data_IF_145127676319
#
_entry.id   IF_145127676319
#
_cell.length_a   1.000
_cell.length_b   1.000
_cell.length_c   1.000
_cell.angle_alpha   90.00
_cell.angle_beta   90.00
_cell.angle_gamma   90.00
#
_symmetry.space_group_name_H-M   'P 1'
#
loop_
_entity.id
_entity.type
_entity.pdbx_description
1 polymer ?
#
# COMPACT_ATOMS: atom_id res chain seq x y z
N UNK A 1 15.09 0.40 24.09
CA UNK A 1 15.53 1.51 23.61
C UNK A 1 14.68 2.80 23.59
N UNK A 2 14.79 3.76 23.79
CA UNK A 2 13.27 4.81 24.00
C UNK A 2 13.27 5.54 22.60
N UNK A 3 12.16 5.82 22.36
CA UNK A 3 11.46 6.51 21.03
C UNK A 3 11.92 8.20 21.41
N UNK A 4 13.09 8.48 21.19
CA UNK A 4 13.32 9.80 21.60
C UNK A 4 13.48 10.38 20.44
N UNK A 5 13.08 10.57 19.13
CA UNK A 5 13.49 11.30 17.81
C UNK A 5 12.25 11.15 17.68
N UNK A 6 11.12 11.39 17.86
CA UNK A 6 9.88 11.73 17.51
C UNK A 6 10.12 12.93 16.33
N UNK A 7 9.58 12.84 14.98
CA UNK A 7 9.74 14.45 14.42
C UNK A 7 8.91 15.18 15.54
N UNK A 8 9.54 16.34 15.76
CA UNK A 8 9.47 17.74 16.67
C UNK A 8 7.81 18.28 16.66
N UNK A 9 7.09 17.42 15.35
CA UNK A 9 6.06 17.95 15.13
C UNK A 9 4.56 16.57 15.52
N UNK A 10 5.20 15.73 15.56
CA UNK A 10 4.36 14.18 15.71
C UNK A 10 3.82 13.76 14.52
N UNK A 11 4.39 14.34 13.21
CA UNK A 11 3.93 13.98 12.17
C UNK A 11 5.34 12.87 11.64
N UNK A 12 4.44 11.52 11.08
CA UNK A 12 5.41 10.60 10.31
C UNK A 12 4.52 9.87 9.31
N UNK A 13 5.46 8.85 8.37
CA UNK A 13 5.23 7.84 7.77
C UNK A 13 5.37 6.95 8.33
N UNK A 14 4.02 5.47 7.94
CA UNK A 14 4.32 3.91 8.36
C UNK A 14 4.35 3.43 6.97
N UNK A 15 5.40 2.74 6.81
CA UNK A 15 5.25 1.71 5.65
C UNK A 15 5.57 0.31 6.48
N UNK A 16 4.89 -0.54 5.93
CA UNK A 16 5.04 -2.39 5.76
C UNK A 16 6.16 -2.73 5.01
N UNK A 17 7.05 -3.63 5.73
CA UNK A 17 7.60 -4.22 4.68
C UNK A 17 8.81 -5.38 5.21
N UNK A 18 9.35 -6.14 4.10
CA UNK A 18 10.22 -6.80 5.01
C UNK A 18 11.26 -7.75 3.91
N UNK A 19 12.23 -8.36 3.60
CA UNK A 19 12.79 -8.29 2.45
C UNK A 19 12.66 -9.47 1.27
N UNK A 20 10.82 -9.96 1.45
CA UNK A 20 9.94 -10.52 0.22
C UNK A 20 10.06 -8.82 -0.78
N UNK A 21 9.62 -7.73 0.16
CA UNK A 21 9.27 -6.83 -0.70
C UNK A 21 10.54 -5.16 -0.80
N UNK A 22 11.50 -6.26 -0.50
CA UNK A 22 12.82 -5.57 -0.71
C UNK A 22 12.96 -4.56 -2.15
N UNK A 23 12.38 -5.56 -3.22
CA UNK A 23 12.82 -4.63 -4.36
C UNK A 23 11.85 -3.07 -4.57
N UNK A 24 10.72 -3.42 -3.74
CA UNK A 24 10.02 -2.09 -4.08
C UNK A 24 10.16 -1.24 -3.33
N UNK A 25 10.72 -1.46 -1.89
CA UNK A 25 11.36 -0.88 -0.89
C UNK A 25 12.51 0.24 -1.41
N UNK A 26 13.38 -0.37 -2.18
CA UNK A 26 14.19 -0.10 -3.08
C UNK A 26 13.86 0.97 -3.91
N UNK A 27 12.84 1.04 -4.61
CA UNK A 27 12.14 2.13 -5.02
C UNK A 27 11.62 3.61 -4.73
N UNK A 28 10.28 2.82 -3.12
CA UNK A 28 9.78 4.16 -2.78
C UNK A 28 10.52 4.76 -1.98
N UNK A 29 11.53 3.96 -0.87
CA UNK A 29 12.37 4.93 0.35
C UNK A 29 13.38 6.22 -0.91
N UNK A 30 13.97 6.05 -1.81
CA UNK A 30 14.91 7.16 -2.16
C UNK A 30 13.68 7.99 -3.03
N UNK A 31 12.67 7.79 -3.45
CA UNK A 31 11.49 8.62 -3.65
C UNK A 31 10.74 9.34 -2.60
N UNK A 32 10.66 8.76 -2.03
CA UNK A 32 9.69 9.51 -0.15
C UNK A 32 10.96 10.74 0.14
N UNK A 33 12.77 9.65 0.16
CA UNK A 33 13.69 11.13 0.86
C UNK A 33 14.04 12.09 -0.33
N UNK A 34 13.30 11.99 -1.64
CA UNK A 34 13.93 12.94 -2.87
C UNK A 34 12.81 14.18 -2.46
N UNK A 35 11.63 13.74 -2.06
CA UNK A 35 10.66 15.09 -2.14
C UNK A 35 10.36 15.27 -0.21
N UNK A 36 10.61 14.74 0.30
CA UNK A 36 10.41 14.39 2.14
C UNK A 36 12.25 14.29 2.74
N UNK A 37 13.30 15.13 2.07
CA UNK A 37 14.32 14.56 3.13
C UNK A 37 14.54 13.90 4.27
N UNK A 38 13.70 14.61 5.56
CA UNK A 38 13.82 15.22 6.81
C UNK A 38 12.53 13.89 7.26
N UNK A 39 12.02 14.03 6.81
CA UNK A 39 10.28 13.26 7.29
C UNK A 39 10.69 11.60 8.20
N UNK A 40 10.56 11.46 9.22
CA UNK A 40 10.30 10.46 10.47
C UNK A 40 9.96 9.54 9.49
N UNK A 41 10.34 7.70 9.11
CA UNK A 41 10.06 7.03 8.87
C UNK A 41 9.80 5.89 9.62
N UNK A 42 8.55 5.05 9.94
CA UNK A 42 8.90 3.75 10.83
C UNK A 42 8.23 2.57 10.06
N UNK A 43 9.50 1.96 9.52
CA UNK A 43 8.96 0.56 9.19
C UNK A 43 8.23 -0.71 10.25
N UNK A 44 7.15 -0.97 9.36
CA UNK A 44 6.18 -2.05 10.21
C UNK A 44 6.69 -3.25 9.80
N UNK A 45 7.73 -4.31 10.81
CA UNK A 45 7.96 -5.62 9.95
C UNK A 45 6.96 -6.65 9.98
N UNK A 46 6.79 -7.14 8.45
CA UNK A 46 5.68 -8.09 8.18
C UNK A 46 6.16 -8.96 8.69
N UNK A 47 7.42 -9.50 8.64
CA UNK A 47 7.55 -10.76 9.48
C UNK A 47 9.14 -10.59 9.98
N UNK A 48 9.98 -11.85 10.45
CA UNK A 48 11.66 -11.51 11.17
C UNK A 48 12.74 -11.49 9.88
N UNK A 49 12.06 -11.76 8.57
CA UNK A 49 13.37 -11.57 7.43
C UNK A 49 13.58 -10.29 7.18
N UNK A 50 14.03 -10.01 7.74
CA UNK A 50 14.78 -8.51 7.74
C UNK A 50 16.23 -7.90 7.43
N UNK A 51 17.12 -8.90 7.20
CA UNK A 51 18.17 -8.67 7.10
C UNK A 51 18.85 -7.55 5.77
N UNK A 52 18.31 -7.64 4.68
CA UNK A 52 18.80 -6.76 3.64
C UNK A 52 17.60 -5.49 3.82
N UNK A 53 16.55 -5.89 4.32
CA UNK A 53 15.69 -4.36 4.92
C UNK A 53 16.64 -3.57 5.86
N UNK A 54 16.89 -4.71 6.91
CA UNK A 54 17.33 -3.52 7.89
C UNK A 54 18.79 -2.51 7.09
N UNK A 55 19.42 -3.33 6.64
CA UNK A 55 20.20 -2.59 5.73
C UNK A 55 19.78 -0.93 4.75
N UNK A 56 18.69 -1.73 4.02
CA UNK A 56 18.13 -0.18 3.56
C UNK A 56 17.45 0.77 4.42
N UNK A 57 17.15 0.44 5.76
CA UNK A 57 16.70 0.76 6.77
C UNK A 57 17.63 1.98 7.85
N UNK A 58 18.57 1.48 7.71
CA UNK A 58 20.13 1.74 8.08
C UNK A 58 20.82 3.00 7.17
N UNK A 59 20.77 3.11 5.99
CA UNK A 59 21.53 3.89 5.32
C UNK A 59 20.33 5.39 4.88
N UNK A 60 19.01 4.76 5.04
CA UNK A 60 18.08 5.80 4.94
C UNK A 60 17.12 6.30 5.94
N UNK A 61 17.82 6.41 7.17
CA UNK A 61 17.89 6.67 8.49
C UNK A 61 16.14 6.52 8.54
N UNK A 62 15.76 5.26 8.74
CA UNK A 62 14.52 4.57 8.59
C UNK A 62 14.33 3.76 10.41
N UNK A 63 13.48 3.85 11.11
CA UNK A 63 13.46 3.57 12.24
C UNK A 63 12.72 1.98 12.02
N UNK A 64 12.38 0.57 13.03
CA UNK A 64 12.07 -0.45 12.58
C UNK A 64 11.51 -0.53 13.54
N UNK A 65 10.02 -1.20 13.76
CA UNK A 65 9.22 -1.13 15.12
C UNK A 65 9.52 -2.82 15.36
N UNK A 66 10.56 -3.17 15.36
CA UNK A 66 10.92 -4.67 15.60
C UNK A 66 11.18 -4.31 17.29
N UNK A 67 10.98 -3.54 18.24
CA UNK A 67 10.56 -3.98 19.97
C UNK A 67 9.22 -3.54 19.97
N UNK A 68 8.26 -3.65 19.10
CA UNK A 68 6.59 -3.58 19.40
C UNK A 68 6.22 -4.49 19.14
N UNK A 69 5.10 -4.79 20.08
CA UNK A 69 4.78 -6.00 20.65
C UNK A 69 2.76 -6.02 19.18
N UNK A 70 3.42 -6.79 18.38
CA UNK A 70 2.50 -7.33 17.30
C UNK A 70 1.51 -8.47 17.60
N UNK A 71 1.43 -9.08 19.01
CA UNK A 71 0.82 -10.24 18.65
C UNK A 71 -0.43 -10.59 18.51
N UNK A 72 -1.05 -9.17 19.21
CA UNK A 72 -2.08 -8.71 18.86
C UNK A 72 -3.28 -8.78 17.98
N UNK A 73 -2.36 -8.12 17.00
CA UNK A 73 -2.65 -7.62 15.57
C UNK A 73 -2.56 -8.98 14.90
N UNK A 74 -1.45 -9.74 14.76
CA UNK A 74 -0.96 -11.20 14.40
C UNK A 74 -2.18 -11.94 14.53
N UNK A 75 -2.67 -12.42 15.87
CA UNK A 75 -3.88 -13.04 16.25
C UNK A 75 -4.90 -12.62 15.58
N UNK A 76 -5.27 -11.12 15.55
CA UNK A 76 -7.19 -10.99 15.06
C UNK A 76 -6.70 -10.71 13.48
N UNK A 77 -5.30 -10.75 12.78
CA UNK A 77 -4.91 -11.24 11.39
C UNK A 77 -5.03 -13.23 11.36
N UNK A 78 -4.70 -13.92 12.22
CA UNK A 78 -4.97 -15.05 11.87
C UNK A 78 -6.36 -15.93 12.25
N UNK A 79 -7.30 -15.11 12.97
CA UNK A 79 -8.46 -14.90 13.36
C UNK A 79 -9.85 -14.94 11.76
N UNK A 80 -9.49 -13.64 11.37
CA UNK A 80 -10.09 -12.90 10.45
C UNK A 80 -9.64 -13.66 8.83
N UNK A 81 -8.24 -14.00 8.39
CA UNK A 81 -7.70 -14.31 7.39
C UNK A 81 -6.93 -16.06 7.86
N UNK A 82 -7.51 -17.08 8.36
CA UNK A 82 -7.06 -18.28 8.86
C UNK A 82 -6.41 -19.06 7.78
N UNK A 83 -7.08 -18.73 6.31
CA UNK A 83 -6.15 -19.72 4.88
C UNK A 83 -5.64 -18.89 4.33
N UNK A 84 -5.22 -17.54 4.92
CA UNK A 84 -4.75 -16.82 3.98
C UNK A 84 -3.02 -16.14 4.94
N UNK A 85 -2.07 -16.71 5.16
CA UNK A 85 -0.84 -16.40 5.80
C UNK A 85 -0.18 -15.30 5.55
N UNK A 86 -0.12 -15.36 4.53
CA UNK A 86 0.41 -13.68 3.94
C UNK A 86 -0.50 -12.55 3.67
N UNK A 87 -1.49 -12.89 4.14
CA UNK A 87 -2.55 -11.43 5.00
C UNK A 87 -2.73 -11.21 6.17
N UNK A 88 -2.27 -12.24 6.73
CA UNK A 88 -2.70 -12.20 8.44
C UNK A 88 -1.60 -10.98 9.31
N UNK A 89 -0.54 -10.77 8.26
CA UNK A 89 0.39 -9.74 9.02
C UNK A 89 0.27 -7.98 8.45
N UNK A 90 -0.40 -8.33 7.59
CA UNK A 90 -0.89 -7.46 6.99
C UNK A 90 -1.93 -6.28 8.17
N UNK A 91 -2.57 -7.21 8.89
CA UNK A 91 -3.42 -6.08 10.57
C UNK A 91 -2.26 -5.71 10.97
N UNK A 92 -1.11 -5.77 10.90
CA UNK A 92 -0.26 -4.46 11.75
C UNK A 92 -0.25 -3.53 11.42
N UNK A 93 -0.56 -2.98 10.02
CA UNK A 93 -1.52 -1.34 9.80
C UNK A 93 -2.07 -0.93 10.93
N UNK A 94 -2.79 -2.02 11.41
CA UNK A 94 -3.88 -1.01 12.59
C UNK A 94 -3.08 0.02 13.75
N UNK A 95 -1.80 -1.16 13.88
CA UNK A 95 -0.98 -0.02 14.77
C UNK A 95 -0.58 1.43 14.87
N UNK A 96 -1.04 1.67 13.45
CA UNK A 96 -0.73 3.48 12.97
C UNK A 96 -1.75 4.13 13.59
N UNK A 97 -2.80 3.38 14.15
CA UNK A 97 -4.11 4.20 14.70
C UNK A 97 -4.02 4.02 16.19
N UNK A 98 -3.40 3.28 17.03
CA UNK A 98 -3.47 2.58 18.14
C UNK A 98 -2.59 3.17 19.19
N UNK A 99 -0.97 2.70 19.06
CA UNK A 99 -0.33 2.53 19.20
C UNK A 99 1.15 2.91 18.76
N UNK A 100 1.15 3.59 17.61
CA UNK A 100 2.22 4.02 16.48
C UNK A 100 2.63 4.89 17.20
N UNK A 101 4.16 5.75 17.32
CA UNK A 101 5.19 6.57 17.93
C UNK A 101 4.39 8.01 16.98
N UNK A 102 3.46 8.02 16.05
CA UNK A 102 3.08 9.34 15.52
C UNK A 102 1.78 9.84 16.14
N UNK A 103 1.45 10.69 16.37
CA UNK A 103 -0.03 11.90 16.42
C UNK A 103 -0.59 12.14 15.53
N UNK A 104 0.33 12.34 14.45
CA UNK A 104 -0.46 12.12 12.59
C UNK A 104 -0.01 11.40 11.63
N UNK A 105 -0.21 10.68 11.27
CA UNK A 105 0.63 9.94 10.12
C UNK A 105 0.12 9.71 8.53
N UNK A 106 0.85 8.85 7.79
CA UNK A 106 0.39 8.65 6.81
C UNK A 106 0.99 6.84 6.65
N UNK A 107 0.12 5.98 5.88
CA UNK A 107 0.80 5.00 5.59
C UNK A 107 0.72 4.98 4.03
N UNK A 108 2.44 4.37 3.74
CA UNK A 108 2.11 3.96 2.06
C UNK A 108 2.69 2.24 2.70
N UNK A 109 1.90 1.84 1.20
CA UNK A 109 2.58 0.40 1.39
C UNK A 109 4.07 0.23 0.56
N UNK A 110 4.26 -0.77 0.58
CA UNK A 110 5.86 -0.94 -0.69
C UNK A 110 5.78 -0.70 -1.66
N UNK A 111 4.85 -0.75 -2.38
CA UNK A 111 4.78 -0.71 -4.05
C UNK A 111 4.19 0.79 -4.98
N UNK A 112 5.26 1.70 -3.72
CA UNK A 112 4.24 2.86 -3.79
C UNK A 112 5.37 3.89 -4.43
N UNK A 113 5.55 5.02 -4.83
CA UNK A 113 6.70 6.03 -4.77
C UNK A 113 5.86 7.40 -5.10
N UNK A 114 6.75 7.94 -3.87
CA UNK A 114 6.11 9.37 -3.77
C UNK A 114 6.33 10.17 -5.22
N UNK A 115 5.99 11.26 -5.37
CA UNK A 115 6.19 12.46 -6.41
C UNK A 115 5.97 13.60 -5.75
N UNK A 116 5.63 14.06 -4.06
CA UNK A 116 5.69 14.82 -3.96
C UNK A 116 6.15 14.91 -2.46
N UNK A 117 6.39 16.00 -1.48
CA UNK A 117 6.42 16.05 0.06
C UNK A 117 5.67 15.66 0.31
N UNK A 118 5.35 14.57 1.17
CA UNK A 118 4.53 13.54 2.27
C UNK A 118 3.79 14.58 2.98
N UNK A 119 4.62 16.21 3.31
CA UNK A 119 4.29 16.76 4.59
C UNK A 119 2.73 17.33 4.13
N UNK A 120 2.08 17.43 2.76
CA UNK A 120 1.16 17.91 2.56
C UNK A 120 -0.09 17.06 3.01
N UNK A 121 0.56 15.61 3.43
CA UNK A 121 -0.73 15.25 3.94
C UNK A 121 -0.46 15.58 5.44
N UNK A 122 0.46 15.98 6.41
CA UNK A 122 0.23 16.48 8.04
C UNK A 122 -0.54 17.74 7.81
N UNK A 123 -0.38 18.47 6.37
CA UNK A 123 -1.09 20.26 6.37
C UNK A 123 -2.71 19.37 6.13
N UNK A 124 -2.58 18.64 5.86
CA UNK A 124 -4.39 18.73 5.59
C UNK A 124 -4.70 17.64 6.86
N UNK A 125 -4.58 16.45 7.28
CA UNK A 125 -4.93 16.31 8.87
C UNK A 125 -4.83 17.32 9.83
N UNK A 126 -3.43 18.06 9.65
CA UNK A 126 -4.22 19.53 10.92
C UNK A 126 -5.17 20.17 10.66
N UNK A 127 -5.47 20.90 9.03
CA UNK A 127 -6.61 21.34 8.74
C UNK A 127 -7.81 20.53 8.50
N UNK A 128 -7.85 19.04 8.67
CA UNK A 128 -9.18 18.43 8.84
C UNK A 128 -9.76 17.95 10.37
N UNK A 129 -8.84 17.85 10.96
CA UNK A 129 -8.62 17.43 12.36
C UNK A 129 -8.49 15.98 12.62
N UNK A 130 -9.49 15.08 13.63
CA UNK A 130 -9.51 14.08 14.01
C UNK A 130 -10.08 13.18 12.62
N UNK A 131 -9.16 12.82 11.45
CA UNK A 131 -10.13 12.21 10.32
C UNK A 131 -8.90 11.38 9.81
N UNK A 132 -9.66 10.20 9.00
CA UNK A 132 -8.83 9.53 8.10
C UNK A 132 -8.86 9.71 6.96
N UNK A 133 -7.86 10.58 6.01
CA UNK A 133 -7.47 10.99 5.05
C UNK A 133 -7.50 9.63 3.97
N UNK A 134 -7.99 9.80 3.01
CA UNK A 134 -8.19 8.92 1.55
C UNK A 134 -7.85 9.43 0.58
N UNK A 135 -7.42 8.57 -0.07
CA UNK A 135 -7.62 8.30 -1.98
C UNK A 135 -8.06 7.15 -2.29
N UNK A 136 -9.08 8.09 -3.59
CA UNK A 136 -10.25 7.02 -3.90
C UNK A 136 -11.21 7.01 -3.36
N UNK A 137 -12.25 6.22 -3.92
CA UNK A 137 -13.85 6.24 -3.78
C UNK A 137 -14.58 4.97 -4.53
N UNK A 138 -13.24 3.95 -5.03
CA UNK A 138 -14.53 2.97 -6.00
C UNK A 138 -13.79 1.51 -4.90
N UNK A 139 -13.47 1.81 -3.69
CA UNK A 139 -13.40 0.78 -3.20
C UNK A 139 -14.26 -0.33 -2.47
N UNK A 140 -15.35 0.20 -2.47
CA UNK A 140 -16.84 0.18 -1.90
C UNK A 140 -17.05 -1.33 -2.28
N UNK A 141 -16.98 -1.77 -2.97
CA UNK A 141 -17.71 -3.25 -3.59
C UNK A 141 -16.28 -4.62 -3.49
N UNK A 142 -15.46 -3.98 -2.99
CA UNK A 142 -14.03 -4.61 -2.68
C UNK A 142 -14.63 -4.75 -0.50
N UNK A 143 -14.33 -3.62 -0.25
CA UNK A 143 -14.28 -3.59 1.03
C UNK A 143 -16.22 -3.88 1.67
N UNK A 144 -17.26 -4.14 1.35
CA UNK A 144 -18.48 -4.25 1.44
C UNK A 144 -19.56 -4.84 0.62
N UNK A 145 -18.79 -5.88 0.22
CA UNK A 145 -19.70 -6.97 -1.39
C UNK A 145 -21.20 -7.29 -1.07
N UNK A 146 -21.37 -7.59 0.22
CA UNK A 146 -22.13 -8.16 0.58
C UNK A 146 -23.37 -7.15 1.47
N UNK A 147 -25.17 -7.29 1.75
CA UNK A 147 -25.76 -7.22 2.34
C UNK A 147 -25.60 -8.67 3.74
N UNK A 148 -25.85 -8.21 4.95
CA UNK A 148 -26.14 -6.90 5.91
C UNK A 148 -25.08 -6.14 5.91
N UNK A 149 -23.97 -6.26 5.46
CA UNK A 149 -22.67 -5.32 6.02
C UNK A 149 -22.67 -3.99 5.83
N UNK A 150 -23.39 -3.81 4.50
CA UNK A 150 -23.48 -2.89 4.29
C UNK A 150 -24.82 -1.62 4.83
N UNK A 151 -25.73 -2.51 5.05
CA UNK A 151 -26.79 -1.79 5.51
C UNK A 151 -26.73 -1.55 7.16
N UNK A 152 -25.64 -2.19 7.69
CA UNK A 152 -24.96 -1.74 9.38
C UNK A 152 -24.25 -0.36 9.06
N UNK A 153 -23.55 -0.20 7.90
CA UNK A 153 -22.62 1.25 7.98
C UNK A 153 -23.60 2.29 7.96
N UNK A 154 -23.05 3.15 8.29
CA UNK A 154 -23.55 5.05 8.54
C UNK A 154 -23.74 5.04 6.55
N UNK A 155 -24.78 6.03 6.52
CA UNK A 155 -25.17 6.03 5.39
C UNK A 155 -23.97 6.90 4.25
N UNK A 156 -23.53 7.95 5.32
CA UNK A 156 -21.92 9.12 4.74
C UNK A 156 -20.87 7.82 4.54
N UNK A 157 -20.93 6.67 4.72
CA UNK A 157 -19.14 6.09 4.72
C UNK A 157 -19.58 5.07 3.54
N UNK A 158 -20.78 4.78 3.35
CA UNK A 158 -20.56 3.60 1.79
C UNK A 158 -20.39 3.91 0.66
N UNK A 159 -20.20 5.05 0.41
CA UNK A 159 -19.40 5.67 -0.74
C UNK A 159 -18.03 6.08 -0.43
N UNK A 160 -17.35 5.75 1.13
CA UNK A 160 -16.25 6.42 1.42
C UNK A 160 -15.22 5.10 1.59
N UNK A 161 -15.40 3.86 1.48
CA UNK A 161 -14.00 2.70 1.28
C UNK A 161 -12.85 3.53 0.51
N UNK A 162 -11.52 2.61 1.27
CA UNK A 162 -10.58 3.30 0.74
C UNK A 162 -9.46 2.36 0.67
N UNK A 163 -8.44 2.38 -0.21
CA UNK A 163 -7.79 1.10 -0.42
C UNK A 163 -5.90 1.30 0.96
N UNK A 164 -6.50 0.10 1.55
CA UNK A 164 -5.51 0.04 2.78
C UNK A 164 -4.01 0.10 2.35
N UNK A 165 -3.42 0.37 1.00
CA UNK A 165 -1.82 0.92 0.55
C UNK A 165 -1.52 2.49 0.48
N UNK A 166 -2.97 2.98 0.85
CA UNK A 166 -2.56 4.43 1.21
C UNK A 166 -3.64 4.81 1.99
N UNK A 167 -3.27 5.39 3.23
CA UNK A 167 -4.74 5.91 4.34
C UNK A 167 -3.34 7.46 5.21
N UNK A 168 -4.06 8.39 5.83
CA UNK A 168 -3.51 9.10 6.92
C UNK A 168 -4.42 9.01 7.61
N UNK A 169 -3.93 9.35 8.94
CA UNK A 169 -5.43 9.41 10.21
C UNK A 169 -4.43 10.07 11.85
N UNK A 170 -4.95 10.44 12.41
CA UNK A 170 -4.52 10.22 13.78
C UNK A 170 -4.67 9.11 14.79
N UNK A 171 -3.54 9.20 15.70
CA UNK A 171 -3.30 8.26 17.02
C UNK A 171 -4.48 8.30 17.88
N UNK A 172 -5.11 7.51 18.31
CA UNK A 172 -6.02 7.26 19.27
C UNK A 172 -7.91 7.31 18.29
N UNK A 173 -7.92 7.47 16.94
CA UNK A 173 -9.18 7.25 16.00
C UNK A 173 -10.01 5.96 17.06
N UNK A 174 -8.98 4.73 17.32
CA UNK A 174 -10.13 3.49 18.13
C UNK A 174 -8.82 2.97 19.31
N UNK A 175 -9.05 1.97 19.96
CA UNK A 175 -8.23 1.54 20.52
C UNK A 175 -8.41 0.32 20.40
N UNK A 176 -7.04 -0.83 21.02
CA UNK A 176 -7.45 -1.97 20.34
C UNK A 176 -8.29 -2.83 21.06
N UNK A 177 -9.51 -2.54 21.92
CA UNK A 177 -10.13 -3.19 22.74
C UNK A 177 -11.14 -3.39 21.83
N UNK A 178 -11.25 -1.76 21.21
CA UNK A 178 -12.27 -1.92 20.33
C UNK A 178 -12.44 -2.59 18.78
N UNK A 179 -10.56 -2.54 18.40
CA UNK A 179 -10.78 -4.12 17.33
C UNK A 179 -11.11 -5.12 17.73
N UNK A 180 -10.52 -5.19 19.22
CA UNK A 180 -10.83 -6.89 19.72
C UNK A 180 -12.48 -7.57 19.45
N UNK A 181 -13.26 -6.32 20.24
CA UNK A 181 -14.60 -6.71 19.87
C UNK A 181 -15.01 -6.23 18.97
N UNK A 182 -15.20 -5.55 17.92
CA UNK A 182 -15.48 -5.52 16.26
C UNK A 182 -14.94 -6.98 15.18
N UNK A 183 -13.29 -7.34 15.87
CA UNK A 183 -13.00 -8.96 15.27
C UNK A 183 -14.21 -10.10 15.81
N UNK A 184 -14.26 -9.84 16.76
CA UNK A 184 -15.39 -11.09 17.14
C UNK A 184 -16.86 -10.43 16.72
N UNK A 185 -17.60 -9.52 16.75
CA UNK A 185 -18.76 -9.25 16.28
C UNK A 185 -18.64 -9.68 14.32
N UNK A 186 -17.38 -9.40 13.84
CA UNK A 186 -17.50 -9.62 12.39
C UNK A 186 -17.39 -10.88 12.18
N UNK A 187 -16.81 -11.86 12.88
CA UNK A 187 -16.73 -13.65 12.85
C UNK A 187 -18.02 -14.02 13.15
N UNK A 188 -19.06 -13.81 13.59
CA UNK A 188 -20.17 -13.81 14.18
C UNK A 188 -21.23 -13.62 12.72
N UNK A 189 -20.76 -12.88 11.93
CA UNK A 189 -20.88 -12.73 10.17
C UNK A 189 -20.05 -13.42 9.23
N UNK A 190 -19.43 -13.41 9.51
CA UNK A 190 -18.50 -13.80 8.50
C UNK A 190 -18.71 -14.23 7.34
N UNK A 191 -19.58 -15.48 7.41
CA UNK A 191 -20.36 -16.33 6.13
C UNK A 191 -20.86 -15.11 5.57
N UNK A 192 -21.42 -14.21 6.01
CA UNK A 192 -22.19 -13.62 4.96
C UNK A 192 -21.73 -12.25 4.45
N UNK A 193 -20.13 -11.83 5.27
CA UNK A 193 -19.77 -10.37 4.85
C UNK A 193 -18.75 -10.83 4.15
N UNK A 194 -17.87 -11.93 4.30
CA UNK A 194 -16.59 -11.73 3.34
C UNK A 194 -16.65 -12.59 3.12
N UNK A 195 -15.78 -13.06 1.52
CA UNK A 195 -14.96 -13.82 0.67
C UNK A 195 -13.74 -14.65 1.26
N UNK A 196 -13.17 -13.64 1.40
CA UNK A 196 -11.73 -13.12 1.62
C UNK A 196 -11.74 -12.59 2.83
N UNK A 197 -10.95 -13.26 4.13
CA UNK A 197 -10.48 -11.93 4.74
C UNK A 197 -9.15 -11.15 4.60
N UNK A 198 -8.89 -9.77 4.26
CA UNK A 198 -7.77 -9.18 3.35
C UNK A 198 -8.14 -7.89 4.94
N UNK A 199 -6.66 -7.65 4.93
CA UNK A 199 -6.90 -5.85 6.05
C UNK A 199 -7.68 -4.99 5.41
N UNK A 200 -7.57 -4.64 3.85
CA UNK A 200 -8.65 -3.41 3.84
C UNK A 200 -9.88 -3.40 3.97
N UNK A 201 -10.72 -4.65 3.89
CA UNK A 201 -12.23 -4.19 4.19
C UNK A 201 -12.63 -4.35 5.60
N UNK A 202 -11.18 -5.11 6.81
CA UNK A 202 -10.93 -4.75 8.18
C UNK A 202 -10.40 -3.44 8.77
N UNK A 203 -9.89 -2.71 7.99
CA UNK A 203 -9.38 -1.41 8.39
C UNK A 203 -10.35 -0.65 8.08
N UNK A 204 -11.06 -0.23 6.97
CA UNK A 204 -12.02 0.23 6.92
C UNK A 204 -13.46 0.41 7.74
N UNK A 205 -13.44 -1.36 8.19
CA UNK A 205 -14.94 -1.74 9.05
C UNK A 205 -14.47 -1.12 10.59
N UNK A 206 -13.12 -1.17 10.92
CA UNK A 206 -12.89 -0.09 11.70
C UNK A 206 -13.08 1.22 12.21
N UNK A 207 -12.42 1.90 10.80
CA UNK A 207 -13.06 3.08 10.93
C UNK A 207 -13.94 3.35 11.03
N UNK A 208 -14.97 2.79 10.29
CA UNK A 208 -16.50 3.02 10.12
C UNK A 208 -17.23 3.02 11.43
N UNK A 209 -16.65 1.90 12.30
CA UNK A 209 -16.83 1.53 13.85
C UNK A 209 -17.14 2.74 14.49
N UNK A 210 -15.60 3.04 14.75
CA UNK A 210 -15.13 4.06 15.45
C UNK A 210 -15.38 5.71 15.08
N UNK A 211 -16.81 5.66 13.60
CA UNK A 211 -17.42 7.01 13.83
C UNK A 211 -16.75 8.19 13.38
N UNK A 212 -15.12 7.86 13.17
CA UNK A 212 -14.26 8.85 12.78
C UNK A 212 -14.15 8.88 11.38
N UNK A 213 -14.78 10.76 10.89
CA UNK A 213 -14.65 11.20 9.75
C UNK A 213 -13.82 10.99 8.54
N UNK A 214 -14.30 10.12 7.22
CA UNK A 214 -13.49 10.57 6.25
C UNK A 214 -13.19 11.49 5.51
N UNK A 215 -12.44 12.01 5.12
CA UNK A 215 -11.90 12.86 4.08
C UNK A 215 -11.14 12.58 3.13
N UNK A 216 -11.45 12.86 1.42
CA UNK A 216 -11.37 12.83 0.28
C UNK A 216 -9.87 13.43 0.05
N UNK A 217 -8.77 12.90 -0.42
CA UNK A 217 -7.25 13.58 -0.54
C UNK A 217 -8.21 14.71 -1.66
N UNK A 218 -8.63 14.73 -2.75
CA UNK A 218 -9.54 15.75 -3.47
C UNK A 218 -9.94 17.15 -2.98
N UNK A 219 -10.73 16.30 -1.76
CA UNK A 219 -11.50 17.78 -0.81
C UNK A 219 -10.38 18.02 0.42
N UNK A 220 -9.67 17.72 0.90
CA UNK A 220 -8.46 17.88 1.39
C UNK A 220 -7.18 19.00 1.09
N UNK A 221 -7.17 19.23 -0.16
CA UNK A 221 -6.48 19.18 -1.04
C UNK A 221 -6.49 20.87 -2.01
N UNK A 222 -7.66 20.33 -2.03
CA UNK A 222 -8.93 21.24 -3.05
C UNK A 222 -8.32 20.92 -4.18
N UNK A 223 -8.15 19.65 -4.55
CA UNK A 223 -7.38 19.40 -6.38
C UNK A 223 -7.99 18.24 -6.56
N UNK A 224 -8.29 17.66 -8.05
CA UNK A 224 -8.50 16.34 -7.81
C UNK A 224 -7.20 15.01 -8.39
N UNK A 225 -7.39 14.63 -7.04
CA UNK A 225 -6.08 13.70 -6.99
C UNK A 225 -6.51 12.39 -7.66
N UNK A 226 -5.27 11.41 -7.50
CA UNK A 226 -5.66 10.10 -8.35
C UNK A 226 -4.27 9.27 -7.69
N UNK A 227 -3.93 8.30 -7.52
CA UNK A 227 -2.94 7.36 -7.40
C UNK A 227 -2.48 6.28 -7.96
N UNK A 228 -3.54 5.54 -8.66
CA UNK A 228 -3.52 4.33 -9.38
C UNK A 228 -2.55 4.35 -10.76
N UNK A 229 -0.88 3.39 -10.54
CA UNK A 229 -0.50 3.53 -11.85
C UNK A 229 -1.27 2.92 -12.64
N UNK A 230 -2.47 1.76 -13.10
CA UNK A 230 -2.84 1.45 -13.91
C UNK A 230 -3.23 2.83 -15.42
N UNK A 231 -2.99 2.56 -16.42
CA UNK A 231 -3.62 3.29 -17.71
C UNK A 231 -2.58 4.78 -17.18
N UNK A 232 -1.63 4.94 -16.50
CA UNK A 232 -0.37 5.87 -16.42
C UNK A 232 0.12 5.84 -17.72
N UNK A 233 0.50 6.43 -18.60
CA UNK A 233 1.66 6.66 -19.15
C UNK A 233 2.37 8.39 -19.46
N UNK A 234 3.55 8.37 -19.84
CA UNK A 234 3.99 9.67 -19.64
C UNK A 234 5.57 9.38 -20.57
N UNK A 235 5.47 10.48 -21.22
CA UNK A 235 6.78 10.73 -22.31
C UNK A 235 8.12 12.12 -21.79
N UNK A 236 7.23 12.05 -20.12
CA UNK A 236 8.67 12.78 -19.46
C UNK A 236 9.50 12.28 -19.28
N UNK A 237 10.68 12.59 -18.74
CA UNK A 237 12.46 11.54 -18.50
C UNK A 237 12.19 11.95 -17.24
N UNK A 238 12.30 10.70 -16.03
CA UNK A 238 11.68 10.23 -15.17
C UNK A 238 12.37 10.86 -13.96
N UNK A 239 13.23 11.95 -14.35
CA UNK A 239 13.91 13.06 -13.57
C UNK A 239 12.99 14.47 -13.23
N UNK A 240 12.09 14.64 -14.59
CA UNK A 240 11.29 15.94 -14.30
C UNK A 240 9.70 15.26 -14.08
N UNK A 241 9.67 14.02 -13.62
CA UNK A 241 8.07 13.77 -13.30
C UNK A 241 7.95 14.19 -11.84
N UNK A 242 7.07 14.63 -11.95
CA UNK A 242 6.04 15.39 -9.93
C UNK A 242 5.14 15.10 -10.15
N UNK A 243 4.46 15.63 -8.73
CA UNK A 243 3.10 14.94 -9.06
C UNK A 243 1.76 15.67 -9.50
N UNK A 244 2.42 16.84 -10.46
CA UNK A 244 1.11 17.79 -11.06
C UNK A 244 1.71 17.82 -12.69
N UNK A 245 2.66 16.90 -13.02
CA UNK A 245 2.79 16.64 -14.84
C UNK A 245 2.93 15.08 -14.95
N UNK A 246 2.86 14.00 -14.09
CA UNK A 246 2.41 12.70 -13.96
C UNK A 246 1.49 12.18 -15.08
N UNK A 247 0.22 13.13 -14.84
CA UNK A 247 -1.09 12.88 -15.65
C UNK A 247 -1.73 13.92 -15.90
N UNK A 248 -2.02 13.97 -17.15
CA UNK A 248 -3.08 15.68 -17.25
C UNK A 248 -4.13 16.29 -16.29
N UNK A 249 -3.97 17.30 -16.21
CA UNK A 249 -5.29 17.80 -15.01
C UNK A 249 -5.62 16.97 -13.75
N UNK A 250 -4.45 16.28 -13.51
CA UNK A 250 -4.68 14.99 -12.04
C UNK A 250 -3.30 16.06 -11.25
N UNK A 251 -3.56 15.58 -9.78
CA UNK A 251 -2.49 16.11 -8.95
C UNK A 251 -2.25 14.51 -8.20
N UNK A 252 -0.93 14.13 -8.21
CA UNK A 252 -0.50 12.45 -7.84
C UNK A 252 0.68 12.30 -6.97
N UNK A 253 0.13 13.01 -5.64
CA UNK A 253 1.33 12.96 -4.47
C UNK A 253 1.98 11.31 -4.35
N UNK A 254 2.04 10.73 -4.70
CA UNK A 254 2.03 9.18 -5.06
C UNK A 254 1.66 8.55 -6.35
N UNK A 255 2.25 7.46 -6.39
CA UNK A 255 1.57 6.31 -7.47
C UNK A 255 1.80 5.03 -6.83
N UNK A 256 0.58 3.96 -6.78
CA UNK A 256 0.43 3.12 -6.54
C UNK A 256 0.55 1.74 -7.36
N UNK A 257 1.55 1.14 -7.52
CA UNK A 257 1.16 -0.19 -8.42
C UNK A 257 1.08 -1.55 -7.64
N UNK A 258 -0.56 -1.54 -7.34
CA UNK A 258 -1.25 -2.38 -6.53
C UNK A 258 -1.78 -3.43 -7.32
N UNK A 259 -1.41 -4.82 -6.97
CA UNK A 259 -1.26 -6.32 -7.55
C UNK A 259 -0.41 -6.18 -8.66
N UNK A 260 0.65 -4.92 -9.14
CA UNK A 260 1.41 -5.32 -10.30
C UNK A 260 2.67 -5.71 -9.30
N UNK A 261 3.14 -6.90 -9.90
CA UNK A 261 4.78 -7.64 -10.56
C UNK A 261 5.91 -6.53 -11.16
N UNK A 262 6.80 -6.53 -10.55
CA UNK A 262 8.11 -5.72 -11.39
C UNK A 262 8.45 -6.52 -12.21
N UNK A 263 7.89 -5.99 -13.37
CA UNK A 263 7.80 -6.93 -14.97
C UNK A 263 8.34 -6.23 -15.79
N UNK A 264 8.74 -6.74 -16.97
CA UNK A 264 8.93 -5.48 -18.16
C UNK A 264 7.88 -4.32 -19.06
N UNK A 265 6.55 -5.24 -18.30
CA UNK A 265 5.63 -4.35 -19.37
C UNK A 265 4.94 -3.26 -17.84
N UNK A 266 5.20 -3.65 -16.59
CA UNK A 266 4.51 -2.74 -15.91
C UNK A 266 4.53 -0.93 -16.41
N UNK A 267 3.35 -0.73 -15.26
CA UNK A 267 2.93 0.55 -16.08
C UNK A 267 4.62 1.63 -15.37
N UNK A 268 5.03 2.83 -16.10
CA UNK A 268 5.69 4.07 -14.96
C UNK A 268 6.79 3.36 -15.15
N UNK A 269 7.07 1.83 -15.82
CA UNK A 269 8.17 0.99 -15.52
C UNK A 269 9.84 2.11 -15.07
N UNK A 270 10.04 3.33 -16.26
CA UNK A 270 11.12 3.80 -16.14
C UNK A 270 10.95 4.80 -15.08
N UNK A 271 10.00 5.50 -14.63
CA UNK A 271 10.45 6.46 -13.27
C UNK A 271 10.16 5.43 -11.96
N UNK A 272 9.58 4.31 -12.22
CA UNK A 272 9.94 3.40 -11.03
C UNK A 272 11.89 2.72 -10.77
N UNK A 273 12.29 2.57 -12.08
CA UNK A 273 13.90 2.22 -12.25
C UNK A 273 14.74 3.36 -11.73
N UNK A 274 14.02 4.91 -12.26
CA UNK A 274 14.51 6.08 -11.57
C UNK A 274 15.20 5.86 -10.29
N UNK A 275 13.86 5.74 -9.43
CA UNK A 275 14.39 6.09 -7.58
C UNK A 275 15.08 4.74 -7.47
N UNK A 276 14.72 3.42 -8.05
CA UNK A 276 15.56 2.16 -7.54
C UNK A 276 16.82 2.07 -8.18
N UNK A 277 17.24 2.82 -9.21
CA UNK A 277 18.98 2.68 -9.68
C UNK A 277 19.53 3.59 -9.24
N UNK A 278 18.59 4.96 -8.80
CA UNK A 278 19.32 6.09 -8.40
C UNK A 278 20.53 6.33 -7.72
N UNK A 279 20.48 5.42 -6.46
CA UNK A 279 21.76 5.13 -5.69
C UNK A 279 22.23 3.82 -5.73
N UNK A 280 22.06 3.33 -6.83
CA UNK A 280 23.11 1.91 -6.99
C UNK A 280 23.87 2.34 -7.47
N UNK A 281 24.91 0.93 -7.29
CA UNK A 281 26.52 1.18 -7.55
C UNK A 281 26.24 0.79 -8.92
N UNK A 282 27.23 0.95 -9.95
CA UNK A 282 27.32 0.32 -11.22
C UNK A 282 27.61 -0.80 -11.33
N UNK A 283 27.77 -1.94 -10.32
CA UNK A 283 27.69 -3.06 -10.45
C UNK A 283 25.79 -3.47 -10.41
N UNK A 284 25.45 -2.99 -9.23
CA UNK A 284 24.22 -3.58 -9.17
C UNK A 284 23.03 -2.85 -10.04
N UNK A 285 23.43 -2.20 -11.04
CA UNK A 285 22.80 -1.26 -12.15
C UNK A 285 22.74 -2.47 -13.05
N UNK A 286 24.09 -3.29 -13.42
CA UNK A 286 24.61 -3.83 -14.60
C UNK A 286 23.61 -5.18 -14.09
N UNK A 287 23.74 -5.71 -12.45
CA UNK A 287 23.08 -6.82 -11.79
C UNK A 287 21.69 -6.80 -12.61
N UNK A 288 21.38 -5.76 -12.03
CA UNK A 288 19.61 -5.58 -12.12
C UNK A 288 19.30 -5.82 -14.19
N UNK A 289 19.64 -5.06 -14.51
CA UNK A 289 19.74 -5.40 -15.95
C UNK A 289 19.93 -6.54 -16.51
N UNK A 290 21.02 -7.45 -16.43
CA UNK A 290 20.77 -9.16 -16.45
C UNK A 290 19.38 -9.28 -16.33
N UNK A 291 19.29 -9.62 -15.10
CA UNK A 291 18.00 -9.75 -14.24
C UNK A 291 17.10 -10.05 -14.93
N UNK A 292 16.44 -8.42 -14.95
CA UNK A 292 15.29 -8.21 -15.03
C UNK A 292 14.82 -7.49 -16.60
N UNK A 293 15.88 -7.04 -17.09
CA UNK A 293 15.59 -6.71 -18.36
C UNK A 293 15.99 -8.29 -19.54
N UNK A 294 17.14 -8.28 -19.12
CA UNK A 294 17.67 -9.91 -20.23
C UNK A 294 16.67 -11.03 -19.81
N UNK A 295 17.11 -11.44 -18.87
CA UNK A 295 16.10 -12.84 -18.42
C UNK A 295 14.69 -12.74 -18.46
N UNK A 296 14.19 -11.99 -17.69
CA UNK A 296 12.56 -12.00 -17.28
C UNK A 296 12.10 -11.22 -18.45
N UNK A 297 12.82 -10.67 -19.93
CA UNK A 297 12.15 -10.24 -20.86
C UNK A 297 12.32 -11.44 -22.01
N UNK A 298 13.35 -12.60 -21.69
CA UNK A 298 13.55 -13.69 -22.18
C UNK A 298 12.19 -14.87 -22.08
N UNK A 299 11.96 -14.73 -20.64
CA UNK A 299 11.17 -15.93 -20.58
C UNK A 299 9.74 -15.61 -20.88
N UNK A 300 9.57 -14.03 -20.01
CA UNK A 300 8.21 -13.64 -21.19
C UNK A 300 8.08 -14.19 -22.68
N UNK A 301 9.06 -13.46 -23.62
CA UNK A 301 9.34 -14.13 -25.11
C UNK A 301 8.60 -15.99 -25.36
N UNK A 302 9.20 -16.86 -24.09
CA UNK A 302 9.30 -17.94 -24.44
C UNK A 302 7.38 -18.24 -23.66
N UNK A 303 7.16 -17.73 -22.85
CA UNK A 303 5.89 -18.08 -21.99
C UNK A 303 4.70 -17.66 -22.87
N UNK A 304 5.19 -16.54 -23.89
CA UNK A 304 4.04 -16.17 -24.53
C UNK A 304 3.70 -17.07 -26.24
N UNK A 305 5.18 -17.56 -26.16
CA UNK A 305 4.95 -18.46 -27.40
C UNK A 305 4.78 -19.69 -27.18
N UNK A 306 4.84 -20.02 -25.82
CA UNK A 306 4.01 -21.22 -25.18
C UNK A 306 2.55 -21.07 -25.22
N UNK A 307 2.17 -19.86 -24.73
CA UNK A 307 0.39 -19.96 -24.89
C UNK A 307 -0.08 -20.09 -26.19
N UNK A 308 0.73 -19.33 -27.04
CA UNK A 308 0.28 -18.76 -28.84
C UNK A 308 -0.09 -20.33 -29.24
N UNK A 309 1.16 -21.43 -29.00
CA UNK A 309 1.50 -22.46 -29.74
C UNK A 309 0.29 -23.48 -29.27
N UNK A 310 -0.32 -23.34 -27.55
CA UNK A 310 -1.26 -24.60 -26.84
C UNK A 310 -2.49 -23.58 -27.32
N UNK A 311 -2.57 -22.67 -27.78
CA UNK A 311 -3.80 -21.61 -28.67
C UNK A 311 -4.35 -22.38 -29.56
N UNK A 312 -3.23 -22.54 -30.59
CA UNK A 312 -3.49 -22.45 -31.86
C UNK A 312 -3.59 -24.47 -32.03
N UNK A 313 -3.18 -25.19 -31.19
CA UNK A 313 -3.10 -26.62 -31.05
C UNK A 313 -4.82 -26.95 -30.52
N UNK A 314 -5.67 -25.97 -29.28
CA UNK A 314 -6.43 -26.21 -29.07
C UNK A 314 -7.84 -25.80 -30.28
N UNK A 315 -7.46 -25.12 -31.40
CA UNK A 315 -7.87 -24.06 -31.91
C UNK A 315 -8.12 -24.85 -33.10
N UNK A 316 -7.22 -26.16 -33.54
CA UNK A 316 -6.90 -27.14 -34.64
C UNK A 316 -7.53 -28.30 -33.77
N UNK A 317 -8.00 -28.32 -32.74
CA UNK A 317 -8.70 -29.70 -32.10
C UNK A 317 -9.87 -29.84 -32.70
N UNK A 318 -10.50 -30.97 -33.72
CA UNK A 318 -12.06 -30.50 -34.21
C UNK A 318 -13.05 -30.94 -32.82
N UNK A 319 -13.73 -30.22 -32.21
CA UNK A 319 -15.11 -30.28 -31.68
C UNK A 319 -15.59 -31.70 -31.65
N UNK A 320 -15.65 -32.08 -30.53
CA UNK A 320 -16.64 -33.06 -30.36
C UNK A 320 -18.06 -33.66 -31.30
N UNK A 321 -18.18 -34.20 -31.97
CA UNK A 321 -19.35 -34.38 -33.15
C UNK A 321 -20.13 -34.75 -32.40
N UNK A 322 -21.22 -34.22 -32.12
CA UNK A 322 -22.62 -34.27 -31.87
C UNK A 322 -23.19 -35.43 -32.23
N UNK A 323 -23.70 -36.55 -30.89
CA UNK A 323 -24.03 -37.58 -31.08
C UNK A 323 -25.67 -37.70 -31.22
#
# INVERSE_FOLDING_TARGET
MKYEEISQDGFGLYILGNDGALEWLRAMVPSIRHWSPRVSIHLIPFNEKLDQTRELCRKYSINILDGFDFAEYDRIGKLLSPDHPNVQKMFRKLACFIDGPYERFVYLDADVIGLAPVEIFDTALKQAGNVVLFEGGGDLDFCYPREPLRSTMQNEYQTAAFNAGFFGGVKGAFSLDDVRVWADDLLKQKSQCWEQGMDQPFINYCVDRSGVKRVNLNDALGKRTEFWARGLHTDLEPGAVNASNVAPGVYMPVIHWATFQIKPYMPLRKLWRHYRLGTSSPLERLAYFARHDILERAQHMVVKRAQSVTRKIAAASPGPTPR
#
